data_IF_871518961022
#
_entry.id   IF_871518961022
#
_cell.length_a   1.000
_cell.length_b   1.000
_cell.length_c   1.000
_cell.angle_alpha   90.00
_cell.angle_beta   90.00
_cell.angle_gamma   90.00
#
_symmetry.space_group_name_H-M   'P 1'
#
loop_
_entity.id
_entity.type
_entity.pdbx_description
1 polymer ?
#
# COMPACT_ATOMS: atom_id res chain seq x y z
N UNK A 1 -0.39 4.74 -3.32
CA UNK A 1 -1.35 4.45 -3.25
C UNK A 1 -2.35 4.60 -4.00
N UNK A 2 -2.87 2.95 -4.24
CA UNK A 2 -3.91 2.61 -5.51
C UNK A 2 -5.03 3.46 -5.30
N UNK A 3 -5.51 4.70 -6.37
CA UNK A 3 -6.51 5.87 -5.93
C UNK A 3 -7.75 4.65 -5.98
N UNK A 4 -9.27 4.38 -4.92
CA UNK A 4 -10.02 3.50 -5.18
C UNK A 4 -10.94 4.36 -6.05
N UNK A 5 -11.14 3.80 -7.29
CA UNK A 5 -12.13 4.16 -8.27
C UNK A 5 -13.11 3.33 -8.40
N UNK A 6 -14.61 3.79 -9.03
CA UNK A 6 -15.52 2.88 -9.24
C UNK A 6 -15.40 2.31 -10.61
N UNK A 7 -15.49 1.08 -10.43
CA UNK A 7 -15.26 -0.17 -11.96
C UNK A 7 -15.96 -0.02 -13.06
N UNK A 8 -17.37 0.84 -12.87
CA UNK A 8 -18.38 1.25 -13.79
C UNK A 8 -18.28 2.74 -14.62
N UNK A 9 -17.91 3.71 -14.10
CA UNK A 9 -18.06 5.04 -14.22
C UNK A 9 -16.68 5.73 -14.02
N UNK A 10 -15.92 5.09 -12.90
CA UNK A 10 -14.46 5.55 -12.77
C UNK A 10 -14.30 6.95 -11.71
N UNK A 11 -15.61 7.45 -11.10
CA UNK A 11 -15.71 7.98 -10.01
C UNK A 11 -14.71 7.67 -8.68
N UNK A 12 -14.13 8.97 -8.18
CA UNK A 12 -13.30 8.70 -7.22
C UNK A 12 -13.28 9.36 -5.77
N UNK A 13 -14.07 10.12 -5.69
CA UNK A 13 -14.50 11.01 -4.77
C UNK A 13 -16.20 10.62 -3.86
N UNK A 14 -17.29 10.42 -5.12
CA UNK A 14 -18.32 9.95 -4.37
C UNK A 14 -18.42 8.39 -4.01
N UNK A 15 -18.11 8.23 -3.49
CA UNK A 15 -17.99 6.69 -2.80
C UNK A 15 -18.39 6.47 -1.25
N UNK A 16 -19.81 5.41 -0.89
CA UNK A 16 -19.84 5.35 0.32
C UNK A 16 -19.37 4.01 0.44
N UNK A 17 -18.49 3.84 1.47
CA UNK A 17 -18.36 2.45 2.32
C UNK A 17 -18.89 1.48 3.57
N UNK A 18 -19.58 0.57 3.40
CA UNK A 18 -20.25 0.44 4.62
C UNK A 18 -19.22 -1.56 4.80
N UNK A 19 -19.29 -1.31 6.17
CA UNK A 19 -18.33 -2.88 6.67
C UNK A 19 -19.85 -3.81 6.51
N UNK A 20 -19.78 -4.81 5.73
CA UNK A 20 -20.11 -6.18 5.68
C UNK A 20 -19.35 -7.03 6.09
N UNK A 21 -19.40 -7.24 7.15
CA UNK A 21 -18.50 -8.05 8.01
C UNK A 21 -17.02 -7.70 8.06
N UNK A 22 -16.51 -8.62 7.42
CA UNK A 22 -14.73 -8.64 6.98
C UNK A 22 -14.63 -7.78 5.71
N UNK A 23 -15.93 -7.89 5.01
CA UNK A 23 -15.56 -7.14 4.00
C UNK A 23 -16.06 -5.82 3.92
N UNK A 24 -15.88 -4.41 3.01
CA UNK A 24 -16.37 -3.33 2.62
C UNK A 24 -17.03 -3.45 1.70
N UNK A 25 -18.52 -3.20 1.80
CA UNK A 25 -19.15 -2.83 0.48
C UNK A 25 -19.40 -1.18 -0.07
N UNK A 26 -18.67 -1.10 -0.91
CA UNK A 26 -18.67 0.18 -1.72
C UNK A 26 -19.95 0.52 -3.08
N UNK A 27 -20.22 1.61 -2.56
CA UNK A 27 -21.52 1.97 -3.12
C UNK A 27 -20.83 3.62 -4.07
N UNK A 28 -20.42 3.15 -5.46
CA UNK A 28 -20.39 4.70 -6.15
C UNK A 28 -21.85 5.63 -6.26
N UNK A 29 -21.70 6.61 -5.50
CA UNK A 29 -23.27 7.62 -5.72
C UNK A 29 -23.87 8.21 -6.51
N UNK A 30 -22.81 8.69 -7.98
CA UNK A 30 -22.64 8.78 -8.82
C UNK A 30 -23.40 7.44 -10.01
N UNK A 31 -23.08 6.64 -9.95
CA UNK A 31 -23.86 5.57 -10.86
C UNK A 31 -24.58 4.38 -10.05
N UNK A 32 -24.61 4.57 -9.11
CA UNK A 32 -25.11 3.22 -8.48
C UNK A 32 -24.09 2.25 -8.00
N UNK A 33 -23.39 1.51 -8.76
CA UNK A 33 -22.46 0.34 -8.97
C UNK A 33 -22.05 0.33 -7.76
N UNK A 34 -22.04 -0.87 -7.18
CA UNK A 34 -22.23 -1.87 -5.71
C UNK A 34 -20.95 -2.72 -6.23
N UNK A 35 -19.96 -2.63 -4.95
CA UNK A 35 -18.99 -3.58 -4.98
C UNK A 35 -18.37 -4.26 -3.99
N UNK A 36 -17.74 -5.24 -3.26
CA UNK A 36 -17.24 -6.04 -2.24
C UNK A 36 -15.28 -5.74 -2.38
N UNK A 37 -14.91 -5.24 -1.57
CA UNK A 37 -13.77 -4.88 -1.61
C UNK A 37 -13.22 -5.61 -0.32
N UNK A 38 -12.33 -6.50 -0.05
CA UNK A 38 -11.52 -7.16 1.15
C UNK A 38 -10.19 -5.88 1.81
N UNK A 39 -10.58 -5.52 2.48
CA UNK A 39 -9.45 -4.69 2.83
C UNK A 39 -8.18 -5.05 3.54
N UNK A 40 -8.38 -6.34 3.89
CA UNK A 40 -6.90 -7.51 3.93
C UNK A 40 -6.57 -7.84 2.72
N UNK A 41 -6.63 -7.54 1.44
CA UNK A 41 -6.44 -7.99 0.28
C UNK A 41 -4.63 -7.75 -0.05
N UNK A 42 -4.26 -8.62 0.31
CA UNK A 42 -2.93 -8.87 -0.18
C UNK A 42 -2.46 -8.58 -2.08
N UNK A 43 -1.85 -7.59 -2.01
CA UNK A 43 -1.69 -7.30 -3.58
C UNK A 43 -0.98 -8.27 -4.46
N UNK A 44 -1.45 -8.77 -5.41
CA UNK A 44 -0.58 -9.78 -6.72
C UNK A 44 0.92 -9.27 -7.27
N UNK A 45 2.21 -9.83 -7.17
CA UNK A 45 3.53 -9.07 -7.69
C UNK A 45 3.16 -8.62 -9.39
N UNK A 46 3.58 -7.11 -9.30
CA UNK A 46 3.22 -6.48 -10.61
C UNK A 46 4.28 -6.82 -11.87
N UNK A 47 4.96 -7.59 -11.30
CA UNK A 47 6.17 -8.07 -11.87
C UNK A 47 5.99 -9.62 -12.05
N UNK A 48 5.94 -10.74 -11.82
CA UNK A 48 5.02 -11.92 -12.34
C UNK A 48 4.23 -12.43 -11.73
N UNK A 49 3.09 -11.46 -11.40
CA UNK A 49 2.04 -11.87 -11.04
C UNK A 49 1.52 -12.89 -9.94
N UNK A 50 2.70 -13.24 -9.33
CA UNK A 50 2.51 -14.20 -8.03
C UNK A 50 1.71 -13.72 -6.95
N UNK A 51 1.30 -14.37 -6.28
CA UNK A 51 0.65 -14.04 -5.01
C UNK A 51 1.37 -14.42 -3.74
N UNK A 52 2.47 -15.15 -3.86
CA UNK A 52 3.45 -15.22 -2.51
C UNK A 52 4.08 -13.57 -2.47
N UNK A 53 4.08 -13.19 -1.68
CA UNK A 53 4.13 -11.81 -0.53
C UNK A 53 4.61 -11.44 0.23
N UNK A 54 5.47 -11.16 0.77
CA UNK A 54 5.44 -10.72 1.88
C UNK A 54 5.33 -9.19 2.70
N UNK A 55 4.80 -9.03 3.89
CA UNK A 55 4.78 -7.48 4.17
C UNK A 55 5.94 -6.78 5.05
N UNK A 56 6.24 -6.07 4.84
CA UNK A 56 7.60 -5.42 4.80
C UNK A 56 7.30 -4.07 5.75
N UNK A 57 7.76 -3.63 6.73
CA UNK A 57 7.66 -2.62 7.37
C UNK A 57 8.71 -0.67 6.59
N UNK A 58 7.67 -0.33 5.71
CA UNK A 58 9.06 0.69 5.45
C UNK A 58 8.47 1.99 6.05
N UNK A 59 9.19 3.04 6.39
CA UNK A 59 9.80 4.14 6.45
C UNK A 59 8.93 4.94 5.71
N UNK A 60 8.63 6.18 6.65
CA UNK A 60 8.33 7.08 5.44
C UNK A 60 8.89 8.69 6.40
N UNK A 61 9.54 9.15 6.08
CA UNK A 61 10.52 9.97 5.88
C UNK A 61 10.34 11.81 5.73
N UNK A 62 10.48 12.24 6.70
CA UNK A 62 10.89 13.72 6.25
C UNK A 62 11.53 14.64 6.71
N UNK A 63 11.68 15.85 5.93
CA UNK A 63 13.03 16.56 6.46
C UNK A 63 12.43 17.48 7.20
N UNK A 64 13.20 16.86 8.44
CA UNK A 64 12.67 18.00 9.70
C UNK A 64 12.98 19.82 10.07
N UNK A 65 14.35 19.96 10.47
CA UNK A 65 15.05 21.12 10.21
C UNK A 65 16.46 20.88 9.68
N UNK A 66 17.31 21.83 8.88
CA UNK A 66 18.60 22.00 8.45
C UNK A 66 18.67 20.60 7.53
N UNK A 67 19.34 19.89 7.40
CA UNK A 67 19.43 18.35 6.39
C UNK A 67 19.20 17.27 7.47
N UNK A 68 18.77 17.55 8.20
CA UNK A 68 18.04 16.35 9.45
C UNK A 68 16.97 15.37 8.74
N UNK A 69 16.70 14.15 8.49
CA UNK A 69 15.80 13.47 8.25
C UNK A 69 15.07 12.75 9.90
N UNK A 70 13.95 12.71 10.19
CA UNK A 70 13.11 11.90 10.54
C UNK A 70 11.98 11.13 9.89
N UNK A 71 12.03 9.58 10.65
CA UNK A 71 10.96 8.64 10.06
C UNK A 71 9.63 9.25 11.17
N UNK A 72 8.55 9.74 10.85
CA UNK A 72 7.45 10.58 10.99
C UNK A 72 6.34 9.85 10.73
N UNK A 73 6.56 8.40 10.07
CA UNK A 73 5.34 7.22 9.53
C UNK A 73 6.16 6.14 9.53
N UNK A 74 5.34 4.82 9.91
CA UNK A 74 5.44 4.09 8.74
C UNK A 74 4.03 3.28 8.26
N UNK A 75 4.69 2.41 7.03
CA UNK A 75 3.43 1.35 6.25
C UNK A 75 4.06 0.27 6.39
N UNK A 76 2.91 -0.77 6.01
CA UNK A 76 3.83 -1.87 5.28
C UNK A 76 3.39 -1.67 3.78
N UNK A 77 4.24 -2.71 3.24
CA UNK A 77 4.33 -2.36 2.16
C UNK A 77 4.67 -4.29 1.56
N UNK A 78 4.51 -4.70 0.11
CA UNK A 78 4.39 -5.89 0.03
C UNK A 78 5.47 -6.44 -0.89
N UNK A 79 6.09 -7.37 -0.29
CA UNK A 79 7.86 -7.84 -1.53
C UNK A 79 7.35 -9.07 -1.91
N UNK A 80 7.61 -8.92 -3.00
CA UNK A 80 7.16 -10.59 -4.05
C UNK A 80 8.44 -11.58 -3.25
N UNK A 81 8.13 -12.87 -3.04
CA UNK A 81 8.89 -13.46 -2.68
C UNK A 81 10.24 -13.70 -3.30
N UNK A 82 9.82 -13.89 -4.93
CA UNK A 82 10.61 -13.98 -5.89
C UNK A 82 11.88 -12.91 -6.56
N UNK A 83 10.75 -11.90 -6.56
CA UNK A 83 11.53 -10.56 -7.35
C UNK A 83 11.96 -9.56 -6.45
N UNK A 84 11.52 -9.91 -4.86
CA UNK A 84 12.46 -8.87 -4.41
C UNK A 84 13.28 -9.69 -3.00
N UNK A 85 13.78 -10.86 -3.22
CA UNK A 85 14.66 -11.99 -2.82
C UNK A 85 15.50 -11.49 -1.73
N UNK A 86 16.57 -10.64 -2.50
CA UNK A 86 17.37 -9.39 -1.89
C UNK A 86 17.01 -9.05 -0.84
N UNK A 87 16.20 -8.05 -1.32
CA UNK A 87 15.70 -6.92 -0.56
C UNK A 87 14.96 -7.60 0.79
N UNK A 88 14.03 -8.49 0.84
CA UNK A 88 14.06 -9.46 1.57
C UNK A 88 14.59 -10.10 2.45
N UNK A 89 15.63 -10.62 2.10
CA UNK A 89 16.56 -11.57 2.82
C UNK A 89 17.84 -10.40 3.80
N UNK A 90 17.54 -8.94 2.88
CA UNK A 90 18.59 -8.04 3.81
C UNK A 90 17.27 -7.52 5.01
N UNK A 91 15.80 -7.63 5.05
CA UNK A 91 14.91 -6.94 5.90
C UNK A 91 15.06 -8.05 6.89
N UNK A 92 14.88 -8.97 6.62
CA UNK A 92 14.59 -10.32 7.70
C UNK A 92 16.11 -10.31 8.59
N UNK A 93 17.29 -9.90 8.21
CA UNK A 93 18.36 -10.01 8.57
C UNK A 93 18.69 -8.39 9.57
N UNK A 94 18.23 -7.37 8.96
CA UNK A 94 18.38 -5.92 9.50
C UNK A 94 17.69 -5.45 10.86
N UNK A 95 16.07 -6.32 10.76
CA UNK A 95 14.86 -5.82 11.33
C UNK A 95 15.06 -4.12 11.87
N UNK A 96 15.01 -3.72 10.72
CA UNK A 96 14.92 -2.43 10.74
C UNK A 96 13.92 -2.16 9.43
N UNK A 97 13.25 -0.82 9.56
CA UNK A 97 12.08 -0.37 8.74
C UNK A 97 13.09 -0.56 7.37
N UNK A 98 12.87 -0.25 5.74
CA UNK A 98 13.39 -0.58 4.91
C UNK A 98 13.04 1.22 4.12
N UNK A 99 14.13 1.94 3.81
CA UNK A 99 14.09 3.40 3.83
C UNK A 99 13.40 3.54 2.65
N UNK A 100 12.78 4.81 2.11
CA UNK A 100 12.15 5.05 1.37
C UNK A 100 13.40 5.08 0.12
N UNK A 101 13.18 4.75 -1.48
CA UNK A 101 13.78 4.79 -2.38
C UNK A 101 14.36 6.18 -3.19
N UNK A 102 13.71 7.20 -2.57
CA UNK A 102 14.46 8.91 -2.56
C UNK A 102 14.10 9.36 -0.93
N UNK A 103 15.23 10.08 -0.61
CA UNK A 103 15.10 10.42 0.51
C UNK A 103 14.64 11.86 0.04
N UNK A 104 13.74 12.94 1.07
CA UNK A 104 12.87 13.94 1.19
C UNK A 104 14.39 14.85 1.10
N UNK A 105 14.66 15.43 0.05
CA UNK A 105 16.19 16.96 0.24
C UNK A 105 15.75 18.04 0.07
N UNK A 106 14.41 18.28 -0.07
CA UNK A 106 13.60 19.81 -0.42
C UNK A 106 13.43 19.93 1.60
#
# INVERSE_FOLDING_TARGET
>A
MDELRCPACGETEDLLGRQNGEMIEVTCERCNQQWERDPNAIPTCDRCDGDDMEGAVKAVVEKSRGSQLSIVATQVVYLCRVCDERILASYRVGRSPLMPDQLPTE
#
